data_IF_783035331553
#
_entry.id   IF_783035331553
#
_cell.length_a   1.000
_cell.length_b   1.000
_cell.length_c   1.000
_cell.angle_alpha   90.00
_cell.angle_beta   90.00
_cell.angle_gamma   90.00
#
_symmetry.space_group_name_H-M   'P 1'
#
loop_
_entity.id
_entity.type
_entity.pdbx_description
1 polymer ?
#
# COMPACT_ATOMS: atom_id res chain seq x y z
N UNK A 1 19.17 -16.62 12.65
CA UNK A 1 18.18 -15.98 12.76
C UNK A 1 17.24 -16.78 11.43
N UNK A 2 15.49 -16.38 11.97
CA UNK A 2 14.78 -17.18 11.22
C UNK A 2 14.81 -16.42 9.83
N UNK A 3 14.93 -14.88 9.47
CA UNK A 3 15.39 -14.14 8.70
C UNK A 3 16.53 -14.64 7.47
N UNK A 4 17.71 -15.02 8.13
CA UNK A 4 18.84 -15.35 7.59
C UNK A 4 18.00 -16.44 6.70
N UNK A 5 17.55 -17.78 7.08
CA UNK A 5 17.15 -18.81 6.24
C UNK A 5 16.57 -18.87 5.26
N UNK A 6 15.12 -17.63 5.56
CA UNK A 6 14.07 -17.14 4.41
C UNK A 6 15.17 -16.82 3.36
N UNK A 7 16.17 -15.37 3.52
CA UNK A 7 16.64 -15.00 2.72
C UNK A 7 17.59 -16.06 1.69
N UNK A 8 17.85 -17.28 2.80
CA UNK A 8 18.87 -18.63 1.70
C UNK A 8 18.01 -19.04 1.02
N UNK A 9 16.70 -19.31 1.78
CA UNK A 9 15.14 -19.82 0.48
C UNK A 9 15.03 -19.43 -0.86
N UNK A 10 15.52 -17.81 0.04
CA UNK A 10 14.64 -16.52 -1.31
C UNK A 10 15.38 -16.86 -2.76
N UNK A 11 16.90 -16.83 -2.79
CA UNK A 11 17.53 -17.33 -3.55
C UNK A 11 17.32 -18.34 -4.22
N UNK A 12 16.46 -19.18 -3.70
CA UNK A 12 16.27 -20.64 -4.78
C UNK A 12 14.75 -20.71 -4.93
N UNK A 13 13.64 -19.83 -4.37
CA UNK A 13 11.82 -19.76 -4.98
C UNK A 13 11.70 -18.64 -4.66
N UNK A 14 12.23 -17.90 -5.08
CA UNK A 14 12.11 -16.80 -4.97
C UNK A 14 10.69 -15.91 -6.07
N UNK A 15 9.59 -14.52 -5.66
CA UNK A 15 8.72 -14.56 -6.13
C UNK A 15 7.22 -13.94 -5.24
N UNK A 16 6.67 -13.44 -5.70
CA UNK A 16 5.75 -12.80 -4.95
C UNK A 16 4.39 -13.92 -3.55
N UNK A 17 4.34 -14.95 -4.17
CA UNK A 17 4.08 -15.87 -3.52
C UNK A 17 4.88 -16.50 -2.51
N UNK A 18 6.04 -16.75 -2.41
CA UNK A 18 6.90 -17.42 -1.47
C UNK A 18 6.96 -15.78 -0.65
N UNK A 19 7.01 -14.70 -0.94
CA UNK A 19 7.31 -13.46 0.06
C UNK A 19 6.18 -13.33 0.32
N UNK A 20 5.12 -13.64 0.10
CA UNK A 20 4.06 -13.38 0.95
C UNK A 20 3.51 -14.12 1.96
N UNK A 21 3.80 -15.59 1.49
CA UNK A 21 3.95 -16.54 3.04
C UNK A 21 4.89 -16.10 4.10
N UNK A 22 6.28 -15.65 3.49
CA UNK A 22 6.86 -15.27 4.59
C UNK A 22 6.31 -14.11 5.44
N UNK A 23 6.03 -12.72 4.45
CA UNK A 23 5.37 -12.08 5.37
C UNK A 23 4.37 -12.33 6.32
N UNK A 24 3.58 -13.49 6.17
CA UNK A 24 2.71 -14.14 6.74
C UNK A 24 3.00 -14.16 8.18
N UNK A 25 4.40 -15.07 7.57
CA UNK A 25 4.65 -15.70 9.31
C UNK A 25 5.53 -14.73 10.02
N UNK A 26 6.27 -14.05 9.03
CA UNK A 26 7.33 -12.87 10.22
C UNK A 26 6.18 -11.97 10.74
N UNK A 27 5.13 -11.35 9.98
CA UNK A 27 4.32 -10.13 10.96
C UNK A 27 3.72 -11.16 12.14
N UNK A 28 3.39 -12.42 12.27
CA UNK A 28 3.17 -13.20 13.21
C UNK A 28 3.72 -13.49 14.23
N UNK A 29 5.44 -13.47 13.98
CA UNK A 29 6.56 -13.92 14.77
C UNK A 29 6.91 -12.35 15.78
N UNK A 30 6.59 -11.01 14.84
CA UNK A 30 6.58 -9.90 15.60
C UNK A 30 5.16 -9.62 16.32
N UNK A 31 3.81 -9.64 15.96
CA UNK A 31 3.06 -10.02 17.10
C UNK A 31 2.81 -10.54 18.48
N UNK A 32 3.52 -12.28 18.45
CA UNK A 32 4.45 -12.69 19.10
C UNK A 32 5.32 -11.78 20.49
N UNK A 33 6.30 -11.27 19.68
CA UNK A 33 7.35 -11.17 20.60
C UNK A 33 7.02 -9.49 21.04
N UNK A 34 6.09 -8.87 20.20
CA UNK A 34 5.17 -7.85 21.32
C UNK A 34 4.52 -7.87 22.56
N UNK A 35 4.02 -9.13 22.03
CA UNK A 35 2.71 -9.76 23.20
C UNK A 35 3.68 -10.37 24.80
N UNK A 36 4.72 -10.67 24.30
CA UNK A 36 5.53 -11.40 25.03
C UNK A 36 6.14 -9.96 25.96
N UNK A 37 6.90 -9.22 25.26
CA UNK A 37 7.14 -7.88 25.81
C UNK A 37 6.40 -7.14 26.10
N UNK A 38 4.86 -7.55 26.46
CA UNK A 38 4.30 -6.48 26.40
C UNK A 38 4.38 -5.15 26.45
N UNK A 39 4.83 -5.17 24.94
CA UNK A 39 4.97 -3.57 24.23
C UNK A 39 4.33 -3.49 22.60
N UNK A 40 3.85 -2.66 22.48
CA UNK A 40 3.24 -1.77 21.00
C UNK A 40 4.21 -2.76 19.71
N UNK A 41 4.22 -2.90 18.66
CA UNK A 41 4.88 -3.32 17.88
C UNK A 41 6.12 -2.55 17.55
N UNK A 42 5.46 -1.26 17.45
CA UNK A 42 6.40 -0.12 17.12
C UNK A 42 7.09 0.56 17.98
N UNK A 43 6.63 0.11 19.11
CA UNK A 43 8.09 0.58 20.02
C UNK A 43 9.13 -0.93 20.32
N UNK A 44 9.12 -1.83 19.71
CA UNK A 44 10.08 -2.96 19.51
C UNK A 44 10.93 -2.21 18.01
N UNK A 45 10.11 -1.60 17.12
CA UNK A 45 10.97 -1.27 15.95
C UNK A 45 12.08 0.12 16.20
N UNK A 46 11.14 1.13 17.53
CA UNK A 46 12.24 2.36 17.76
C UNK A 46 11.64 2.78 19.07
N UNK A 47 12.73 3.19 19.38
CA UNK A 47 12.37 4.45 20.91
C UNK A 47 11.73 5.30 20.60
N UNK A 48 11.27 5.80 19.23
CA UNK A 48 10.62 7.05 19.13
C UNK A 48 9.67 7.00 18.04
N UNK A 49 8.38 6.16 18.25
CA UNK A 49 7.28 5.81 17.23
C UNK A 49 6.46 7.30 17.15
N UNK A 50 6.16 7.73 15.84
CA UNK A 50 5.20 8.77 15.61
C UNK A 50 4.35 8.58 16.49
N UNK A 51 3.07 9.65 16.93
CA UNK A 51 2.05 9.38 17.66
C UNK A 51 0.84 8.68 16.54
N UNK A 52 0.62 9.14 15.34
CA UNK A 52 0.14 8.88 14.34
C UNK A 52 0.85 8.90 12.89
N UNK A 53 -0.23 8.27 11.91
CA UNK A 53 0.93 8.34 10.76
C UNK A 53 -0.59 8.92 9.66
N UNK A 54 0.13 9.21 8.68
CA UNK A 54 -0.75 10.42 7.61
C UNK A 54 -1.34 9.31 6.88
N UNK A 55 -2.64 9.25 6.35
CA UNK A 55 -2.95 8.11 5.70
C UNK A 55 -3.92 8.82 4.55
N UNK A 56 -4.14 8.43 3.23
CA UNK A 56 -4.74 8.30 1.80
C UNK A 56 -5.55 7.12 1.86
N UNK A 57 -6.94 7.47 1.54
CA UNK A 57 -8.18 6.68 0.97
C UNK A 57 -7.97 6.04 -0.37
N UNK A 58 -8.53 4.73 -0.79
CA UNK A 58 -8.34 4.04 -1.76
C UNK A 58 -9.52 3.97 -2.21
N UNK A 59 -10.12 4.41 -3.17
CA UNK A 59 -11.73 4.15 -3.55
C UNK A 59 -11.49 2.63 -4.73
N UNK A 60 -12.58 1.57 -4.36
CA UNK A 60 -12.37 0.35 -5.13
C UNK A 60 -13.85 0.07 -5.23
N UNK A 61 -14.56 0.16 -6.22
CA UNK A 61 -15.88 -0.28 -6.78
C UNK A 61 -15.33 -0.60 -8.23
N UNK A 62 -16.77 -1.32 -8.93
CA UNK A 62 -16.28 -1.66 -10.01
C UNK A 62 -16.83 -0.10 -11.31
N UNK A 63 -15.78 0.85 -11.78
CA UNK A 63 -15.92 1.65 -12.00
C UNK A 63 -16.32 1.46 -13.77
N UNK A 64 -16.39 0.47 -14.60
CA UNK A 64 -17.24 0.01 -15.64
C UNK A 64 -18.28 -0.61 -15.66
N UNK A 65 -18.60 -0.77 -14.44
CA UNK A 65 -20.26 -1.19 -13.98
C UNK A 65 -21.08 -0.27 -13.95
N UNK A 66 -20.36 0.92 -13.25
CA UNK A 66 -21.57 1.59 -12.04
C UNK A 66 -20.58 3.26 -11.79
N UNK A 67 -20.18 3.78 -12.32
CA UNK A 67 -19.16 5.37 -12.43
C UNK A 67 -19.61 6.41 -11.44
N UNK A 68 -21.17 6.39 -11.12
CA UNK A 68 -21.77 7.09 -10.07
C UNK A 68 -21.79 6.49 -8.82
N UNK A 69 -21.91 5.63 -8.47
CA UNK A 69 -21.52 5.03 -7.34
C UNK A 69 -19.79 5.02 -6.88
N UNK A 70 -19.05 5.24 -7.83
CA UNK A 70 -17.71 5.17 -7.90
C UNK A 70 -17.59 6.95 -7.30
N UNK A 71 -18.39 7.61 -8.04
CA UNK A 71 -18.00 9.28 -7.48
C UNK A 71 -18.46 9.65 -6.16
N UNK A 72 -19.65 8.38 -5.85
CA UNK A 72 -20.19 8.91 -4.48
C UNK A 72 -19.35 8.78 -3.60
N UNK A 73 -18.23 7.06 -3.95
CA UNK A 73 -17.66 6.74 -2.67
C UNK A 73 -16.08 8.02 -2.98
N UNK A 74 -15.74 8.56 -3.50
CA UNK A 74 -15.48 9.14 -3.70
C UNK A 74 -15.94 11.09 -3.26
N UNK A 75 -16.61 11.63 -3.04
CA UNK A 75 -17.52 12.32 -2.13
C UNK A 75 -17.79 11.88 -1.05
N UNK A 76 -18.02 10.72 -0.51
CA UNK A 76 -17.87 10.16 1.04
C UNK A 76 -16.60 10.19 1.47
N UNK A 77 -15.20 10.12 0.88
CA UNK A 77 -14.00 9.79 1.33
C UNK A 77 -13.49 11.64 1.53
N UNK A 78 -13.60 12.23 0.20
CA UNK A 78 -13.50 13.96 0.64
C UNK A 78 -14.18 14.43 1.71
N UNK A 79 -14.98 14.30 2.14
CA UNK A 79 -15.65 14.55 3.46
C UNK A 79 -15.22 13.92 4.53
N UNK A 80 -14.98 12.72 4.09
CA UNK A 80 -14.36 12.19 5.36
C UNK A 80 -12.67 13.03 5.94
N UNK A 81 -12.16 13.68 4.84
CA UNK A 81 -11.05 14.67 4.79
C UNK A 81 -9.71 13.60 5.38
N UNK A 82 -9.91 12.24 4.29
CA UNK A 82 -9.13 11.60 4.04
C UNK A 82 -7.50 12.54 3.33
N UNK A 83 -6.12 12.09 3.81
CA UNK A 83 -5.25 13.14 3.46
C UNK A 83 -5.11 12.89 1.77
N UNK A 84 -5.42 12.25 1.33
CA UNK A 84 -5.45 12.14 -0.73
C UNK A 84 -6.90 11.00 -0.88
N UNK A 85 -7.17 11.25 -2.19
CA UNK A 85 -7.64 9.76 -2.28
C UNK A 85 -7.46 9.57 -3.75
N UNK A 86 -6.99 8.06 -3.93
CA UNK A 86 -5.96 7.11 -5.18
C UNK A 86 -7.63 6.52 -5.93
N UNK A 87 -7.53 6.85 -6.88
CA UNK A 87 -8.37 6.20 -7.85
C UNK A 87 -7.79 5.49 -9.26
N UNK A 88 -8.59 4.32 -9.28
CA UNK A 88 -8.05 3.34 -11.36
C UNK A 88 -9.06 4.32 -12.16
N UNK A 89 -8.67 5.31 -12.76
CA UNK A 89 -9.39 5.36 -14.16
C UNK A 89 -8.83 4.25 -15.34
N UNK A 90 -9.26 3.46 -15.26
CA UNK A 90 -9.00 2.27 -16.08
C UNK A 90 -9.70 2.00 -17.19
N UNK A 91 -10.58 3.06 -17.90
CA UNK A 91 -11.09 3.01 -19.06
C UNK A 91 -10.13 2.40 -20.60
N UNK A 92 -10.94 1.68 -21.25
CA UNK A 92 -10.25 1.21 -22.43
C UNK A 92 -9.70 2.49 -23.60
N UNK A 93 -10.81 3.53 -23.01
CA UNK A 93 -10.12 4.76 -24.02
C UNK A 93 -9.23 5.80 -23.14
N UNK A 94 -8.91 6.35 -23.57
CA UNK A 94 -7.45 7.10 -22.83
C UNK A 94 -8.67 8.79 -22.53
N UNK A 95 -9.38 8.90 -23.68
CA UNK A 95 -10.28 9.85 -23.45
C UNK A 95 -11.31 9.96 -22.42
N UNK A 96 -11.46 9.01 -22.22
CA UNK A 96 -12.72 8.43 -20.99
C UNK A 96 -12.13 8.48 -19.94
N UNK A 97 -10.52 7.46 -19.25
CA UNK A 97 -10.40 7.65 -18.44
C UNK A 97 -9.83 9.65 -17.59
N UNK A 98 -9.49 10.60 -18.90
CA UNK A 98 -9.38 11.32 -18.81
C UNK A 98 -10.20 12.25 -17.86
N UNK A 99 -12.01 12.32 -18.93
CA UNK A 99 -12.80 13.07 -18.34
C UNK A 99 -13.17 12.08 -16.95
N UNK A 100 -13.17 11.35 -16.33
CA UNK A 100 -13.36 10.75 -15.15
C UNK A 100 -12.44 11.39 -14.28
N UNK A 101 -11.16 11.51 -14.34
CA UNK A 101 -10.60 12.35 -13.86
C UNK A 101 -10.88 14.05 -13.40
N UNK A 102 -11.22 14.17 -14.33
CA UNK A 102 -11.63 15.74 -14.24
C UNK A 102 -12.98 15.98 -13.82
N UNK A 103 -13.91 14.83 -13.72
CA UNK A 103 -15.23 14.62 -12.75
C UNK A 103 -14.82 14.64 -11.36
N UNK A 104 -13.79 13.54 -11.10
CA UNK A 104 -12.99 13.53 -9.63
C UNK A 104 -12.73 14.75 -9.55
N UNK A 105 -12.04 15.55 -10.22
CA UNK A 105 -11.38 16.82 -9.83
C UNK A 105 -12.27 18.05 -9.56
N UNK A 106 -13.67 17.72 -10.52
CA UNK A 106 -14.70 18.61 -10.21
C UNK A 106 -15.13 18.63 -8.41
N UNK A 107 -14.62 17.70 -7.73
CA UNK A 107 -15.32 17.11 -6.77
C UNK A 107 -14.32 17.27 -5.25
N UNK A 108 -13.48 17.19 -5.60
CA UNK A 108 -12.16 17.34 -4.40
C UNK A 108 -11.40 18.94 -5.03
N UNK A 109 -11.42 19.03 -6.00
CA UNK A 109 -10.72 20.57 -6.01
C UNK A 109 -9.41 20.45 -6.54
N UNK A 110 -8.72 21.46 -7.52
CA UNK A 110 -7.51 20.76 -7.67
C UNK A 110 -6.07 20.96 -6.83
N UNK A 111 -6.34 21.53 -5.63
CA UNK A 111 -5.01 21.65 -4.67
C UNK A 111 -5.47 20.03 -3.48
N UNK A 112 -6.16 19.42 -3.92
CA UNK A 112 -6.75 18.41 -2.59
C UNK A 112 -5.71 16.91 -3.42
N UNK A 113 -4.81 16.41 -2.81
CA UNK A 113 -4.29 15.19 -3.10
C UNK A 113 -5.18 13.77 -3.62
N UNK A 114 -4.85 14.28 -5.15
CA UNK A 114 -5.61 12.45 -6.29
C UNK A 114 -4.33 12.20 -6.51
N UNK A 115 -4.46 10.54 -6.36
CA UNK A 115 -3.45 9.84 -7.03
C UNK A 115 -4.32 8.94 -8.18
N UNK A 116 -3.35 8.73 -8.81
CA UNK A 116 -3.99 7.68 -9.94
C UNK A 116 -3.45 7.10 -10.13
N UNK A 117 -3.69 5.26 -9.84
CA UNK A 117 -3.22 3.86 -9.92
C UNK A 117 -3.31 3.18 -11.63
N UNK A 118 -2.23 3.58 -12.25
CA UNK A 118 -2.23 2.27 -13.59
C UNK A 118 -2.30 1.07 -13.40
N UNK A 119 -2.61 0.45 -12.20
CA UNK A 119 -2.52 -1.06 -12.16
C UNK A 119 -2.76 -2.43 -13.05
N UNK A 120 -2.94 -1.92 -14.29
CA UNK A 120 -3.23 -2.81 -15.14
C UNK A 120 -1.98 -2.24 -16.46
N UNK A 121 -0.78 -3.02 -17.09
CA UNK A 121 0.18 -2.42 -17.65
C UNK A 121 -0.21 -2.43 -18.97
N UNK A 122 0.10 -1.35 -19.23
CA UNK A 122 -0.21 -0.56 -20.46
C UNK A 122 1.06 -0.44 -21.73
N UNK A 123 0.89 -0.62 -22.84
CA UNK A 123 1.81 0.11 -23.60
C UNK A 123 2.32 1.81 -23.57
N UNK A 124 3.79 1.85 -23.71
CA UNK A 124 4.06 2.70 -23.66
C UNK A 124 3.66 4.34 -23.91
N UNK A 125 3.07 4.04 -25.11
CA UNK A 125 2.53 5.06 -26.20
C UNK A 125 1.79 5.38 -25.57
N UNK A 126 0.50 4.53 -25.36
CA UNK A 126 -0.80 4.72 -24.78
C UNK A 126 -0.67 5.47 -22.76
N UNK A 127 0.26 5.23 -22.03
CA UNK A 127 0.57 5.63 -21.07
C UNK A 127 1.25 7.01 -20.95
N UNK A 128 1.81 7.38 -22.11
CA UNK A 128 2.68 8.70 -22.45
C UNK A 128 1.54 9.49 -22.62
N UNK A 129 0.40 9.17 -23.97
CA UNK A 129 -0.63 9.54 -24.20
C UNK A 129 -1.32 10.49 -23.00
N UNK A 130 -1.84 9.56 -21.93
CA UNK A 130 -2.70 9.29 -21.02
C UNK A 130 -2.13 10.32 -19.98
N UNK A 131 -0.75 10.10 -19.50
CA UNK A 131 -0.01 11.12 -18.84
C UNK A 131 0.01 12.79 -19.07
N UNK A 132 0.18 12.50 -20.64
CA UNK A 132 0.37 14.06 -21.34
C UNK A 132 -1.25 14.57 -21.28
N UNK A 133 -2.28 13.99 -21.61
CA UNK A 133 -3.82 14.40 -21.40
C UNK A 133 -4.23 14.67 -19.96
N UNK A 134 -4.12 13.58 -19.13
CA UNK A 134 -4.09 14.07 -17.88
C UNK A 134 -3.36 15.15 -16.49
N UNK A 135 -2.31 15.46 -17.48
CA UNK A 135 -0.92 16.28 -16.24
C UNK A 135 -2.08 17.89 -15.90
N UNK A 136 -2.83 18.29 -16.35
CA UNK A 136 -3.30 19.72 -16.35
C UNK A 136 -4.03 19.62 -15.15
N UNK A 137 -4.66 18.26 -15.08
CA UNK A 137 -5.27 17.83 -13.48
C UNK A 137 -4.37 17.96 -12.80
N UNK A 138 -3.53 18.25 -12.58
CA UNK A 138 -1.89 17.94 -11.34
C UNK A 138 -2.41 16.96 -10.60
N UNK A 139 -2.16 15.45 -11.41
CA UNK A 139 -2.01 14.20 -10.31
C UNK A 139 -1.40 14.70 -8.97
N UNK A 140 -1.16 13.95 -7.90
CA UNK A 140 -0.08 14.15 -6.96
C UNK A 140 0.97 13.00 -7.31
N UNK A 141 0.68 11.72 -7.88
CA UNK A 141 1.66 11.22 -8.30
C UNK A 141 0.57 9.96 -9.39
N UNK A 142 1.15 9.57 -10.23
CA UNK A 142 1.08 8.14 -10.89
C UNK A 142 1.67 7.25 -10.60
N UNK A 143 1.00 5.88 -9.70
CA UNK A 143 1.22 4.49 -9.60
C UNK A 143 1.33 3.66 -10.89
N UNK A 144 1.94 3.07 -10.68
CA UNK A 144 2.60 2.11 -11.71
C UNK A 144 1.85 2.26 -13.26
N UNK A 145 2.81 2.95 -13.67
CA UNK A 145 2.42 3.76 -14.92
C UNK A 145 2.70 2.98 -16.02
N UNK A 146 3.71 1.45 -15.88
CA UNK A 146 4.03 0.77 -16.60
C UNK A 146 4.44 -0.15 -15.90
N UNK A 147 4.55 -1.66 -16.12
CA UNK A 147 4.79 -2.76 -14.90
C UNK A 147 6.04 -2.43 -14.71
N UNK A 148 6.46 -2.65 -13.20
CA UNK A 148 7.28 -2.47 -11.36
C UNK A 148 8.55 -2.93 -12.51
N UNK A 149 8.73 -3.95 -13.03
CA UNK A 149 9.50 -4.90 -13.43
C UNK A 149 10.51 -3.74 -14.43
N UNK A 150 9.68 -3.33 -15.40
CA UNK A 150 10.69 -2.44 -16.29
C UNK A 150 11.17 -1.18 -15.65
N UNK A 151 12.58 -1.15 -14.91
CA UNK A 151 12.70 -0.03 -14.59
C UNK A 151 13.44 1.10 -15.43
N UNK A 152 13.88 0.41 -17.21
CA UNK A 152 14.18 1.44 -17.62
C UNK A 152 12.93 2.24 -18.51
N UNK A 153 11.59 1.66 -18.43
CA UNK A 153 10.41 2.57 -18.76
C UNK A 153 10.20 3.41 -17.54
N UNK A 154 10.34 3.13 -16.33
CA UNK A 154 9.65 3.76 -15.51
C UNK A 154 10.60 4.64 -14.94
N UNK A 155 11.64 4.91 -15.62
CA UNK A 155 13.26 5.74 -15.56
C UNK A 155 12.62 6.56 -16.70
N UNK A 156 12.17 6.26 -17.86
CA UNK A 156 11.44 6.82 -19.12
C UNK A 156 10.74 8.13 -18.76
N UNK A 157 9.37 7.35 -18.12
CA UNK A 157 8.29 8.07 -17.74
C UNK A 157 8.38 9.32 -16.69
N UNK A 158 9.29 8.98 -15.60
CA UNK A 158 9.61 10.03 -14.56
C UNK A 158 10.46 10.56 -15.22
N UNK A 159 11.16 10.96 -16.35
CA UNK A 159 12.31 11.96 -16.85
C UNK A 159 10.96 12.19 -17.75
N UNK A 160 10.18 12.34 -18.43
CA UNK A 160 9.48 12.82 -19.90
C UNK A 160 8.41 13.47 -18.89
N UNK A 161 7.96 13.61 -17.21
CA UNK A 161 6.73 14.12 -17.27
C UNK A 161 7.42 14.93 -15.94
N UNK A 162 6.84 16.14 -15.23
CA UNK A 162 6.38 16.53 -14.21
C UNK A 162 5.31 16.05 -12.80
N UNK A 163 5.82 14.81 -12.49
CA UNK A 163 4.73 14.19 -11.95
C UNK A 163 5.10 13.57 -11.30
N UNK A 164 5.10 13.04 -9.87
CA UNK A 164 5.22 12.21 -8.72
C UNK A 164 5.46 10.69 -9.86
N UNK A 165 5.88 9.36 -9.69
CA UNK A 165 5.96 8.35 -9.75
C UNK A 165 5.66 7.34 -8.54
N UNK A 166 5.10 6.34 -8.88
CA UNK A 166 5.16 5.38 -7.36
C UNK A 166 5.26 4.19 -8.10
N UNK A 167 5.87 3.35 -7.47
CA UNK A 167 6.00 1.82 -7.73
C UNK A 167 6.56 1.09 -6.55
N UNK A 168 6.46 -0.03 -6.73
CA UNK A 168 6.83 -1.06 -5.87
C UNK A 168 5.88 -1.94 -4.78
N UNK A 169 4.41 -2.30 -4.84
CA UNK A 169 3.53 -3.11 -4.96
C UNK A 169 3.67 -4.44 -5.30
N UNK A 170 4.40 -4.61 -6.13
CA UNK A 170 4.54 -5.91 -6.95
C UNK A 170 5.88 -6.71 -6.77
N UNK A 171 6.36 -6.07 -5.90
CA UNK A 171 7.84 -6.15 -5.97
C UNK A 171 8.48 -7.18 -4.07
N UNK A 172 9.45 -7.69 -4.40
CA UNK A 172 9.24 -8.55 -3.23
C UNK A 172 11.07 -8.63 -2.99
N UNK A 173 11.33 -8.22 -1.78
CA UNK A 173 13.07 -8.18 -1.10
C UNK A 173 13.72 -6.66 -1.31
N UNK A 174 14.85 -6.75 -0.61
CA UNK A 174 15.63 -5.08 -1.09
C UNK A 174 16.33 -5.50 -2.61
N UNK A 175 16.79 -6.17 -3.18
CA UNK A 175 17.99 -6.28 -4.46
C UNK A 175 16.62 -5.27 -5.66
N UNK A 176 15.38 -5.69 -5.52
CA UNK A 176 14.54 -4.91 -6.49
C UNK A 176 14.74 -3.69 -6.51
N UNK A 177 14.23 -3.17 -5.26
CA UNK A 177 13.74 -1.81 -4.56
C UNK A 177 15.61 -0.70 -5.11
N UNK A 178 16.85 -2.16 -4.39
CA UNK A 178 17.91 -1.31 -4.98
C UNK A 178 18.29 -0.45 -6.33
N UNK A 179 17.84 -1.90 -7.46
CA UNK A 179 18.15 -0.80 -8.65
C UNK A 179 16.99 -0.38 -9.07
N UNK A 180 15.84 0.33 -8.11
CA UNK A 180 14.99 1.37 -8.71
C UNK A 180 15.62 2.40 -8.23
N UNK A 181 15.78 1.99 -7.07
CA UNK A 181 16.76 3.47 -6.91
C UNK A 181 18.07 3.68 -7.02
N UNK A 182 18.44 3.06 -7.55
CA UNK A 182 20.28 3.07 -8.11
C UNK A 182 19.78 3.89 -9.69
N UNK A 183 18.65 3.72 -10.14
CA UNK A 183 18.63 4.46 -11.82
C UNK A 183 17.65 5.35 -11.47
N UNK A 184 17.06 6.07 -10.36
CA UNK A 184 16.50 6.92 -10.19
C UNK A 184 15.16 6.65 -10.77
N UNK A 185 14.04 5.51 -10.47
CA UNK A 185 13.14 4.94 -11.50
C UNK A 185 11.58 5.48 -11.09
N UNK A 186 11.62 5.68 -9.14
CA UNK A 186 10.79 5.96 -8.74
C UNK A 186 10.63 7.38 -7.75
N UNK A 187 9.80 8.22 -7.40
CA UNK A 187 9.79 9.56 -6.23
C UNK A 187 9.37 8.82 -5.25
N UNK A 188 8.85 7.78 -4.96
CA UNK A 188 8.04 7.26 -4.08
C UNK A 188 8.12 5.70 -4.33
N UNK A 189 8.18 4.56 -3.26
CA UNK A 189 8.35 3.37 -3.25
C UNK A 189 7.24 3.17 -2.49
N UNK A 190 6.16 2.10 -3.09
CA UNK A 190 4.99 1.45 -1.93
C UNK A 190 5.41 0.03 -2.09
N UNK A 191 6.33 -0.35 -1.20
CA UNK A 191 5.91 -1.69 -0.79
C UNK A 191 4.72 -1.80 -0.29
N UNK A 192 4.34 -3.39 -0.49
CA UNK A 192 3.29 -3.94 0.26
C UNK A 192 3.70 -4.95 1.58
N UNK A 193 4.04 -4.74 2.56
CA UNK A 193 3.95 -5.38 3.63
C UNK A 193 3.82 -6.99 4.02
N UNK A 194 2.20 -7.37 3.05
CA UNK A 194 1.72 -8.41 2.44
C UNK A 194 2.60 -9.48 1.60
N UNK A 195 3.63 -8.44 0.72
CA UNK A 195 4.22 -8.91 -0.24
C UNK A 195 5.59 -9.04 -0.25
N UNK A 196 6.19 -7.69 0.40
CA UNK A 196 7.64 -7.91 0.13
C UNK A 196 8.27 -9.16 0.95
N UNK A 197 7.86 -9.62 2.03
CA UNK A 197 8.55 -10.84 2.95
C UNK A 197 8.52 -10.56 3.88
N UNK A 198 7.99 -9.56 4.55
CA UNK A 198 7.38 -9.10 5.95
C UNK A 198 7.87 -7.53 5.84
N UNK A 199 8.35 -7.33 7.47
CA UNK A 199 8.63 -6.49 8.38
C UNK A 199 10.01 -5.74 8.13
N UNK A 200 11.18 -6.87 8.39
CA UNK A 200 12.87 -6.69 8.24
C UNK A 200 12.61 -6.13 6.46
N UNK A 201 11.92 -6.59 5.84
CA UNK A 201 12.10 -6.30 4.24
C UNK A 201 12.11 -5.25 3.87
N UNK A 202 10.89 -4.80 4.66
CA UNK A 202 9.91 -3.17 4.68
C UNK A 202 10.78 -2.17 4.94
N UNK A 203 11.46 -2.37 6.44
CA UNK A 203 12.76 -1.35 7.21
C UNK A 203 13.53 -1.49 6.32
N UNK A 204 14.68 -2.26 5.88
CA UNK A 204 15.76 -2.24 5.42
C UNK A 204 15.04 -1.28 3.35
N UNK A 205 14.21 -1.83 3.10
CA UNK A 205 14.09 -0.95 1.58
C UNK A 205 13.30 0.67 2.44
N UNK A 206 12.86 0.85 3.30
CA UNK A 206 12.86 2.26 4.12
C UNK A 206 14.01 2.68 4.46
N UNK A 207 15.10 2.06 4.87
CA UNK A 207 16.25 2.48 5.46
C UNK A 207 17.31 2.74 3.82
N UNK A 208 17.30 2.05 2.63
CA UNK A 208 18.16 2.53 1.54
C UNK A 208 17.01 3.30 0.96
N UNK A 209 15.93 3.57 0.73
CA UNK A 209 14.89 4.73 0.46
C UNK A 209 15.13 6.21 1.14
N UNK A 210 15.40 6.13 2.44
CA UNK A 210 16.13 7.14 3.11
C UNK A 210 17.14 7.75 2.84
N UNK A 211 18.12 7.11 2.99
CA UNK A 211 19.82 7.28 2.01
C UNK A 211 19.74 7.99 0.91
N UNK A 212 18.80 7.82 0.10
CA UNK A 212 18.66 8.52 -1.45
C UNK A 212 17.66 9.26 -1.46
N UNK A 213 16.94 10.10 -0.11
CA UNK A 213 15.76 10.81 -0.09
C UNK A 213 14.51 10.48 -0.90
N UNK A 214 14.21 9.09 -1.15
CA UNK A 214 12.97 8.42 -1.45
C UNK A 214 12.27 8.21 -0.31
N UNK A 215 10.78 8.79 -0.71
CA UNK A 215 9.48 8.55 0.32
C UNK A 215 9.05 7.51 0.20
N UNK A 216 8.43 6.75 1.28
CA UNK A 216 7.64 5.44 1.42
C UNK A 216 6.20 5.64 1.35
N UNK A 217 5.27 5.07 0.90
CA UNK A 217 4.06 5.07 0.67
C UNK A 217 3.61 4.01 0.86
N UNK A 218 3.28 3.02 1.99
CA UNK A 218 3.08 1.53 1.42
C UNK A 218 1.97 1.50 0.50
N UNK A 219 1.56 0.51 0.02
CA UNK A 219 0.29 -0.34 -0.59
C UNK A 219 -0.13 -1.09 0.64
N UNK A 220 -1.61 -1.13 0.76
CA UNK A 220 -1.94 -2.17 1.34
C UNK A 220 -3.48 -2.83 0.55
N UNK A 221 -3.47 -4.06 0.05
CA UNK A 221 -4.28 -4.17 -0.53
C UNK A 221 -5.40 -5.33 -0.05
N UNK A 222 -6.58 -5.11 0.39
CA UNK A 222 -7.66 -5.78 1.14
C UNK A 222 -7.17 -7.25 2.18
N UNK A 223 -6.31 -6.26 3.45
CA UNK A 223 -5.14 -7.69 4.25
C UNK A 223 -6.01 -7.63 5.26
N UNK A 224 -6.93 -7.90 5.61
CA UNK A 224 -7.92 -8.13 6.41
C UNK A 224 -7.65 -7.49 7.98
N UNK A 225 -7.10 -6.52 7.79
CA UNK A 225 -6.29 -5.06 9.06
C UNK A 225 -5.20 -6.08 9.61
N UNK A 226 -4.65 -7.33 9.24
CA UNK A 226 -3.84 -7.31 9.85
C UNK A 226 -2.71 -6.98 9.41
N UNK A 227 -2.24 -7.03 7.96
CA UNK A 227 -1.26 -6.05 7.11
C UNK A 227 -1.50 -4.53 7.29
N UNK A 228 -2.98 -3.99 7.34
CA UNK A 228 -3.18 -2.87 7.96
C UNK A 228 -1.96 -2.37 9.27
N UNK A 229 -2.67 -3.05 10.28
CA UNK A 229 -1.94 -2.55 11.62
C UNK A 229 -0.41 -2.75 10.99
N UNK A 230 0.21 -3.97 10.81
CA UNK A 230 1.59 -4.18 10.83
C UNK A 230 2.20 -2.94 9.92
N UNK A 231 1.75 -2.33 8.97
CA UNK A 231 2.13 -1.79 7.79
C UNK A 231 2.21 0.10 9.02
N UNK A 232 0.70 0.22 9.29
CA UNK A 232 0.62 1.35 10.02
C UNK A 232 2.10 1.51 11.47
N UNK A 233 2.09 0.52 11.97
CA UNK A 233 3.00 0.24 13.39
C UNK A 233 4.65 0.48 12.16
N UNK A 234 4.68 -0.27 10.97
CA UNK A 234 6.38 0.22 10.59
C UNK A 234 5.98 1.67 9.90
N UNK A 235 5.15 2.25 9.45
CA UNK A 235 5.09 3.86 8.84
C UNK A 235 5.68 4.82 10.33
N UNK A 236 4.88 4.65 11.55
CA UNK A 236 5.01 4.97 12.66
C UNK A 236 6.22 5.01 12.99
N UNK A 237 7.40 3.69 12.80
CA UNK A 237 8.90 4.08 13.34
C UNK A 237 9.55 4.52 12.52
N UNK A 238 9.31 4.41 10.69
CA UNK A 238 10.42 4.93 10.32
C UNK A 238 9.90 6.59 9.85
N UNK A 239 11.24 7.36 9.60
CA UNK A 239 11.18 8.85 8.90
C UNK A 239 10.57 9.23 8.40
N UNK A 240 10.84 8.40 6.97
CA UNK A 240 10.30 9.11 5.53
C UNK A 240 9.15 8.47 4.94
N UNK A 241 8.30 7.76 6.40
CA UNK A 241 6.75 7.33 5.71
C UNK A 241 6.11 8.92 5.17
N UNK A 242 5.28 8.53 4.22
CA UNK A 242 5.17 10.05 3.59
C UNK A 242 3.29 9.34 4.06
N UNK A 243 2.55 8.90 3.33
CA UNK A 243 1.14 8.53 3.52
C UNK A 243 1.00 6.76 3.54
N UNK A 244 0.10 6.28 4.53
CA UNK A 244 -0.23 5.08 4.09
C UNK A 244 -1.36 4.70 3.45
N UNK A 245 -1.31 3.62 2.55
CA UNK A 245 -2.85 3.37 1.57
C UNK A 245 -4.27 2.56 2.83
N UNK A 246 -5.45 3.28 2.91
CA UNK A 246 -6.09 2.72 3.27
C UNK A 246 -7.86 2.57 2.74
N UNK A 247 -8.14 1.53 2.55
CA UNK A 247 -9.52 0.75 2.03
C UNK A 247 -10.22 1.18 2.69
N UNK A 248 -10.65 2.38 3.31
CA UNK A 248 -11.91 2.59 4.18
C UNK A 248 -13.25 1.66 4.40
N UNK A 249 -13.80 1.21 3.44
CA UNK A 249 -14.99 0.30 3.37
C UNK A 249 -14.78 -0.79 3.44
N UNK A 250 -13.64 -1.74 3.24
CA UNK A 250 -13.18 -2.86 3.52
C UNK A 250 -12.89 -3.06 5.32
N UNK A 251 -12.38 -1.46 5.60
CA UNK A 251 -11.77 -1.62 7.19
C UNK A 251 -13.10 -1.84 7.92
N UNK A 252 -14.01 -0.86 7.22
CA UNK A 252 -15.23 -1.28 8.31
C UNK A 252 -15.70 -2.91 8.11
N UNK A 253 -15.72 -3.12 6.55
CA UNK A 253 -15.71 -4.81 6.59
C UNK A 253 -15.29 -5.70 7.61
N UNK A 254 -14.27 -5.89 7.95
CA UNK A 254 -13.11 -6.25 8.48
C UNK A 254 -13.48 -6.06 10.50
N UNK A 255 -14.13 -5.19 11.04
CA UNK A 255 -14.39 -4.88 12.35
C UNK A 255 -15.26 -5.86 12.34
N UNK A 256 -16.48 -6.98 11.64
CA UNK A 256 -16.42 -8.11 12.30
C UNK A 256 -16.26 -9.49 12.30
N UNK A 257 -14.64 -8.98 12.54
CA UNK A 257 -13.64 -9.85 12.96
C UNK A 257 -13.16 -10.16 13.84
N UNK A 258 -13.03 -8.63 14.02
CA UNK A 258 -11.44 -8.26 14.90
C UNK A 258 -11.83 -6.66 15.12
N UNK A 259 -11.18 -6.41 16.40
CA UNK A 259 -11.20 -4.84 17.13
C UNK A 259 -10.25 -4.29 16.20
N UNK A 260 -9.82 -3.84 15.74
CA UNK A 260 -9.22 -2.69 15.23
C UNK A 260 -7.83 -2.29 16.58
N UNK A 261 -6.95 -1.86 15.86
CA UNK A 261 -5.34 -1.87 16.79
C UNK A 261 -5.41 -0.34 16.40
N UNK A 262 -6.39 0.65 16.05
CA UNK A 262 -6.04 1.88 15.31
C UNK A 262 -7.70 2.79 15.04
N UNK A 263 -7.31 3.95 15.21
CA UNK A 263 -8.91 4.65 14.97
C UNK A 263 -8.00 5.83 13.99
N UNK A 264 -8.98 6.00 12.94
CA UNK A 264 -9.18 6.83 11.62
C UNK A 264 -9.88 8.29 12.01
N UNK A 265 -8.84 9.46 12.43
CA UNK A 265 -9.31 10.82 12.24
C UNK A 265 -9.07 11.88 11.37
N UNK A 266 -9.42 12.12 10.44
CA UNK A 266 -9.80 12.65 8.91
C UNK A 266 -8.37 12.09 8.05
N UNK A 267 -7.28 12.43 8.22
CA UNK A 267 -5.89 12.03 7.66
C UNK A 267 -5.01 11.17 8.32
N UNK A 268 -5.40 10.98 9.17
CA UNK A 268 -4.40 10.04 10.20
C UNK A 268 -4.87 8.95 10.80
N UNK A 269 -4.44 8.27 11.05
CA UNK A 269 -4.35 6.66 11.93
C UNK A 269 -3.83 6.86 12.99
N UNK A 270 -4.34 6.44 14.17
CA UNK A 270 -3.90 6.57 15.65
C UNK A 270 -4.01 5.32 16.16
N UNK A 271 -2.92 4.77 16.28
CA UNK A 271 -2.80 3.03 16.84
C UNK A 271 -2.91 3.04 18.42
N UNK A 272 -3.54 1.93 18.67
CA UNK A 272 -3.55 2.03 20.36
C UNK A 272 -2.28 1.49 20.90
N UNK A 273 -2.08 1.51 22.18
CA UNK A 273 -1.08 0.88 22.69
C UNK A 273 -0.48 -0.02 23.08
N UNK A 274 -1.69 -1.07 22.49
CA UNK A 274 -1.64 -2.62 22.93
C UNK A 274 -0.56 -3.19 22.34
N UNK A 275 -0.25 -4.34 23.43
CA UNK A 275 1.49 -5.21 22.96
C UNK A 275 0.92 -5.92 20.97
N UNK A 276 2.17 -6.25 20.76
CA UNK A 276 2.00 -6.71 19.24
C UNK A 276 1.39 -5.82 18.54
N UNK A 277 0.54 -6.41 17.22
CA UNK A 277 -0.05 -5.82 16.56
C UNK A 277 -1.40 -4.96 17.10
N UNK A 278 -1.66 -5.35 18.62
CA UNK A 278 -2.82 -4.68 19.23
C UNK A 278 -3.88 -4.98 18.59
N UNK A 279 -4.29 -5.99 17.75
CA UNK A 279 -5.71 -6.74 17.25
C UNK A 279 -6.23 -7.48 18.42
N UNK A 280 -7.32 -7.70 18.47
CA UNK A 280 -8.38 -8.57 18.97
C UNK A 280 -9.33 -9.41 17.90
N UNK A 281 -8.79 -10.48 18.02
CA UNK A 281 -9.52 -11.34 16.67
C UNK A 281 -10.97 -12.44 17.55
N UNK A 282 -12.16 -11.58 16.69
CA UNK A 282 -13.69 -12.28 17.54
C UNK A 282 -13.36 -13.80 17.07
N UNK A 283 -12.88 -14.84 18.20
CA UNK A 283 -12.59 -16.32 17.59
C UNK A 283 -14.22 -17.29 17.67
N UNK A 284 -15.23 -16.19 18.09
CA UNK A 284 -16.34 -17.03 18.12
C UNK A 284 -17.04 -17.18 16.27
N UNK A 285 -16.29 -16.24 15.43
CA UNK A 285 -16.83 -15.73 14.33
C UNK A 285 -15.77 -16.56 13.34
N UNK A 286 -14.59 -16.82 14.02
CA UNK A 286 -13.68 -17.68 13.41
C UNK A 286 -13.94 -18.59 12.73
N UNK A 287 -14.40 -19.38 14.15
CA UNK A 287 -15.08 -20.50 14.38
C UNK A 287 -16.38 -21.33 13.22
N UNK A 288 -16.75 -20.12 13.10
CA UNK A 288 -17.93 -20.89 12.10
C UNK A 288 -17.98 -20.46 10.83
N UNK A 289 -16.93 -19.98 10.26
CA UNK A 289 -16.26 -19.98 9.27
C UNK A 289 -15.94 -21.19 8.58
N UNK A 290 -16.24 -21.96 7.62
CA UNK A 290 -16.37 -23.25 7.02
C UNK A 290 -14.63 -23.40 6.84
N UNK A 291 -13.92 -24.18 7.13
CA UNK A 291 -12.12 -24.90 6.85
C UNK A 291 -12.47 -25.47 5.76
N UNK A 292 -11.85 -24.88 5.04
CA UNK A 292 -11.70 -26.17 3.50
C UNK A 292 -10.56 -26.94 4.51
N UNK A 293 -10.48 -28.19 4.64
CA UNK A 293 -10.05 -29.42 5.11
C UNK A 293 -9.28 -29.67 4.05
N UNK A 294 -8.56 -30.13 3.39
CA UNK A 294 -8.01 -30.54 2.37
C UNK A 294 -8.12 -31.83 3.07
N UNK A 295 -9.06 -32.99 2.98
CA UNK A 295 -8.74 -34.25 3.25
C UNK A 295 -7.72 -34.99 2.40
N UNK A 296 -6.65 -35.19 3.03
CA UNK A 296 -5.47 -36.43 2.47
C UNK A 296 -6.34 -37.58 2.45
N UNK A 297 -6.94 -37.25 0.99
CA UNK A 297 -7.25 -38.45 0.80
C UNK A 297 -6.82 -38.28 -1.07
N UNK A 298 -5.74 -39.10 -1.82
CA UNK A 298 -5.43 -39.73 -2.64
C UNK A 298 -3.81 -39.60 -3.14
#
# INVERSE_FOLDING_TARGET
SFYNKICLLRDGHGGLDFSSATSAIEIALWDIAGKLKNLPLNCLLTDNPKPDVSIYATCWSDLKKDEENYLHQVEKYFEKKYGGIKIYPLFENTSNSVKFVDRVRKIVGMEYPLMLDLAIPKDLDQTKTFLKEVSFLKPYWIEEPVEGENISLLTEIKNSFDMKVVTGEKQSGLPHFKEIIKRNAADILNPDISGIGGIIDMLNVSKEALDNDISISPHCWNSMSVSASAMLHVCSSIPNSEKAEIFPDYIEFTKEFCELPFNIVEDKAILNQSAGLGMVIHEDILSNLSTYRMDEKN
#
